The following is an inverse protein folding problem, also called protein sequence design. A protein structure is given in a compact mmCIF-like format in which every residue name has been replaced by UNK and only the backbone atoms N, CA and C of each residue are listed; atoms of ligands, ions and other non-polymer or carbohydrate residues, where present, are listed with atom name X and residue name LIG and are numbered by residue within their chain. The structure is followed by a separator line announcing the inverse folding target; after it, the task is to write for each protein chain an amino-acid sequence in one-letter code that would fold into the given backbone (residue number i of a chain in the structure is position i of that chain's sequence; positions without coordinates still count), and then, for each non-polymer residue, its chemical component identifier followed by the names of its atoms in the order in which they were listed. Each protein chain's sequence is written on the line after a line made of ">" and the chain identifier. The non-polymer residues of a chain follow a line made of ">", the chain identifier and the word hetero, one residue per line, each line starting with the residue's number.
data_IF_961360275446
#
_entry.id   IF_961360275446
#
_cell.length_a   1.000
_cell.length_b   1.000
_cell.length_c   1.000
_cell.angle_alpha   90.00
_cell.angle_beta   90.00
_cell.angle_gamma   90.00
#
_symmetry.space_group_name_H-M   'P 1'
#
loop_
_entity.id
_entity.type
_entity.pdbx_description
1 polymer ?
#
# COMPACT_ATOMS: atom_id res chain seq x y z
N UNK A 1 -15.27 3.50 -15.81
CA UNK A 1 -14.86 4.60 -15.05
C UNK A 1 -14.18 3.69 -13.72
N UNK A 2 -12.88 4.59 -13.75
CA UNK A 2 -12.40 3.70 -12.20
C UNK A 2 -12.36 5.01 -11.21
N UNK A 3 -12.41 4.10 -10.09
CA UNK A 3 -12.84 5.34 -8.72
C UNK A 3 -11.62 4.67 -8.21
N UNK A 4 -11.16 5.43 -7.04
CA UNK A 4 -10.20 5.30 -6.28
C UNK A 4 -10.58 6.08 -4.82
N UNK A 5 -10.65 5.73 -3.69
CA UNK A 5 -11.07 6.24 -2.31
C UNK A 5 -10.65 5.44 -1.55
N UNK A 6 -10.71 6.46 -0.36
CA UNK A 6 -9.93 5.90 1.23
C UNK A 6 -11.84 5.45 1.39
N UNK A 7 -11.53 4.06 2.72
CA UNK A 7 -13.00 3.63 2.65
C UNK A 7 -12.65 3.31 4.40
N UNK A 8 -13.86 3.34 5.06
CA UNK A 8 -14.01 3.04 6.50
C UNK A 8 -15.37 2.63 7.40
N UNK A 9 -16.48 2.33 6.06
CA UNK A 9 -17.13 1.68 6.23
C UNK A 9 -16.90 -0.34 6.50
N UNK A 10 -17.65 -0.95 6.47
CA UNK A 10 -17.98 -2.51 6.86
C UNK A 10 -17.58 -2.79 5.31
N UNK A 11 -18.68 -2.46 4.30
CA UNK A 11 -18.66 -2.86 2.87
C UNK A 11 -17.68 -2.68 2.40
N UNK A 12 -16.76 -1.95 2.26
CA UNK A 12 -15.74 -1.21 1.51
C UNK A 12 -14.61 -2.14 1.91
N UNK A 13 -14.73 -2.37 3.65
CA UNK A 13 -13.18 -2.88 3.98
C UNK A 13 -13.31 -3.93 3.90
N UNK A 14 -14.36 -4.92 3.85
CA UNK A 14 -14.42 -6.02 3.43
C UNK A 14 -14.28 -6.61 1.86
N UNK A 15 -14.56 -5.77 1.23
CA UNK A 15 -14.08 -5.78 -0.41
C UNK A 15 -12.68 -5.90 -0.83
N UNK A 16 -12.11 -4.98 0.09
CA UNK A 16 -10.46 -4.44 0.04
C UNK A 16 -10.17 -6.04 0.31
N UNK A 17 -10.49 -6.48 1.62
CA UNK A 17 -10.15 -7.92 2.08
C UNK A 17 -10.45 -9.05 1.32
N UNK A 18 -11.44 -8.70 0.64
CA UNK A 18 -11.52 -10.29 -0.59
C UNK A 18 -10.12 -10.16 -1.26
N UNK A 19 -10.24 -8.68 -2.20
CA UNK A 19 -8.73 -8.34 -2.90
C UNK A 19 -7.74 -9.30 -2.91
N UNK A 20 -7.38 -8.36 -1.00
CA UNK A 20 -6.00 -8.94 -0.22
C UNK A 20 -6.12 -10.31 -0.13
N UNK A 21 -7.34 -11.24 -0.01
CA UNK A 21 -7.24 -12.38 0.34
C UNK A 21 -6.98 -13.54 -1.44
N UNK A 22 -7.86 -13.11 -2.43
CA UNK A 22 -7.53 -13.25 -3.47
C UNK A 22 -6.37 -13.52 -3.84
N UNK A 23 -5.76 -12.31 -3.53
CA UNK A 23 -3.79 -12.17 -4.27
C UNK A 23 -3.26 -12.87 -3.40
N UNK A 24 -2.62 -12.49 -2.15
CA UNK A 24 -2.08 -12.76 -0.79
C UNK A 24 -1.77 -14.52 -1.00
N UNK A 25 -3.41 -14.67 -0.18
CA UNK A 25 -3.58 -15.75 0.35
C UNK A 25 -3.88 -17.27 -0.64
N UNK A 26 -4.82 -17.01 -1.86
CA UNK A 26 -4.68 -18.06 -2.69
C UNK A 26 -4.05 -17.64 -3.77
N UNK A 27 -3.51 -16.82 -4.67
CA UNK A 27 -2.12 -16.24 -5.26
C UNK A 27 -0.78 -16.62 -4.98
N UNK A 28 -0.58 -15.79 -3.95
CA UNK A 28 0.88 -16.27 -3.72
C UNK A 28 0.78 -16.95 -2.70
N UNK A 29 -0.29 -17.70 -2.06
CA UNK A 29 0.30 -19.26 -0.82
C UNK A 29 0.74 -18.35 0.45
N UNK A 30 0.37 -16.73 0.84
CA UNK A 30 0.43 -16.46 2.47
C UNK A 30 -0.42 -16.94 3.41
N UNK A 31 -0.14 -17.55 4.17
CA UNK A 31 -0.91 -17.82 5.41
C UNK A 31 -1.91 -16.89 5.57
N UNK A 32 -3.32 -17.44 5.65
CA UNK A 32 -4.38 -16.72 5.81
C UNK A 32 -4.44 -15.45 7.34
N UNK A 33 -3.43 -16.09 8.51
CA UNK A 33 -3.18 -15.78 10.11
C UNK A 33 -2.07 -14.44 10.05
N UNK A 34 -1.26 -14.45 8.98
CA UNK A 34 -0.10 -13.51 8.60
C UNK A 34 -1.06 -12.60 7.61
N UNK A 35 -1.94 -12.66 6.86
CA UNK A 35 -2.44 -11.48 6.34
C UNK A 35 -3.55 -10.48 7.14
N UNK A 36 -4.15 -11.03 7.86
CA UNK A 36 -5.56 -10.26 8.56
C UNK A 36 -4.50 -9.97 10.01
N UNK A 37 -4.25 -8.93 10.34
CA UNK A 37 -3.40 -8.34 11.49
C UNK A 37 -4.66 -7.35 12.55
N UNK A 38 -4.75 -6.64 13.44
CA UNK A 38 -4.86 -5.61 14.36
C UNK A 38 -4.90 -4.16 13.64
N UNK A 39 -4.01 -4.47 13.01
CA UNK A 39 -3.60 -3.39 12.26
C UNK A 39 -4.48 -2.38 11.66
N UNK A 40 -5.19 -3.40 10.82
CA UNK A 40 -6.10 -3.00 10.07
C UNK A 40 -7.34 -2.48 10.45
N UNK A 41 -7.72 -2.31 11.97
CA UNK A 41 -8.67 -2.05 12.81
C UNK A 41 -8.18 -0.42 13.48
N UNK A 42 -7.00 0.15 13.53
CA UNK A 42 -6.48 1.08 14.15
C UNK A 42 -7.08 2.59 13.28
N UNK A 43 -7.29 3.35 14.26
CA UNK A 43 -8.22 4.52 14.07
C UNK A 43 -7.51 4.96 12.74
N UNK A 44 -6.17 5.41 12.90
CA UNK A 44 -5.26 5.98 11.54
C UNK A 44 -4.89 5.31 10.94
N UNK A 45 -5.56 4.03 10.41
CA UNK A 45 -5.03 3.18 9.30
C UNK A 45 -5.93 3.82 7.59
N UNK A 46 -5.40 3.82 6.64
CA UNK A 46 -5.39 4.38 6.09
C UNK A 46 -5.59 3.49 4.58
N UNK A 47 -6.99 3.16 4.47
CA UNK A 47 -7.64 1.69 2.93
C UNK A 47 -8.13 2.52 2.43
N UNK A 48 -7.25 2.32 0.85
CA UNK A 48 -8.24 2.53 0.06
C UNK A 48 -8.24 1.57 -1.21
N UNK A 49 -9.71 1.69 -1.58
CA UNK A 49 -10.01 0.71 -2.72
C UNK A 49 -10.30 1.10 -3.78
N UNK A 50 -9.92 0.31 -5.41
CA UNK A 50 -9.74 0.95 -5.99
C UNK A 50 -10.97 -0.36 -6.70
N UNK A 51 -12.47 1.10 -7.89
CA UNK A 51 -13.37 -0.47 -8.42
C UNK A 51 -13.25 0.43 -9.64
N UNK A 52 -13.94 -0.74 -11.14
CA UNK A 52 -13.82 -0.26 -12.07
C UNK A 52 -15.07 -0.61 -12.66
N UNK A 53 -16.15 0.32 -13.06
CA UNK A 53 -17.43 -0.34 -13.26
C UNK A 53 -18.07 -0.68 -12.12
N UNK A 54 -17.77 -0.03 -10.88
CA UNK A 54 -18.24 -0.55 -9.61
C UNK A 54 -18.01 -1.64 -8.95
N UNK A 55 -16.46 -2.04 -9.61
CA UNK A 55 -16.54 -3.75 -9.28
C UNK A 55 -15.33 -3.62 -8.40
N UNK A 56 -14.71 -4.13 -7.65
CA UNK A 56 -13.34 -4.10 -6.82
C UNK A 56 -12.45 -4.62 -7.73
N UNK A 57 -11.60 -3.68 -7.94
CA UNK A 57 -10.55 -4.22 -8.51
C UNK A 57 -8.91 -4.21 -7.97
N UNK A 58 -8.37 -3.49 -7.00
CA UNK A 58 -7.55 -3.11 -6.14
C UNK A 58 -7.56 -2.50 -4.81
N UNK A 59 -6.85 -2.58 -4.13
CA UNK A 59 -6.39 -2.08 -2.73
C UNK A 59 -5.02 -1.74 -2.58
N UNK A 60 -4.87 -0.95 -1.15
CA UNK A 60 -3.56 -0.98 -0.46
C UNK A 60 -3.99 -0.38 0.60
N UNK A 61 -2.60 -0.57 2.18
CA UNK A 61 -2.86 0.06 3.12
C UNK A 61 -1.48 0.84 3.53
N UNK A 62 -2.04 1.94 4.42
CA UNK A 62 -0.66 3.18 5.02
C UNK A 62 -0.82 2.79 6.36
N UNK A 63 -0.06 2.65 6.66
CA UNK A 63 0.32 2.49 8.54
C UNK A 63 1.00 3.85 8.66
N UNK A 64 0.88 5.02 9.76
CA UNK A 64 1.71 5.84 10.42
C UNK A 64 2.65 5.07 11.37
N UNK A 65 3.83 5.77 11.60
CA UNK A 65 4.89 5.17 12.51
C UNK A 65 4.84 5.73 14.06
N UNK A 66 4.40 5.03 14.79
CA UNK A 66 4.43 6.10 16.19
C UNK A 66 5.77 6.01 16.64
N UNK A 67 6.83 5.23 16.50
CA UNK A 67 7.66 5.48 17.06
C UNK A 67 8.98 6.02 16.37
N UNK A 68 8.51 6.63 15.36
CA UNK A 68 9.22 7.32 14.19
C UNK A 68 8.39 8.45 13.61
N UNK A 69 7.99 9.63 14.05
CA UNK A 69 6.86 10.82 13.72
C UNK A 69 7.68 11.37 12.36
N UNK A 70 6.26 11.26 11.29
CA UNK A 70 6.87 11.23 9.77
C UNK A 70 7.42 10.26 8.88
N UNK A 71 7.50 9.07 9.33
CA UNK A 71 7.58 7.79 8.86
C UNK A 71 5.97 7.11 8.55
N UNK A 72 5.94 6.75 7.35
CA UNK A 72 4.35 5.68 7.16
C UNK A 72 4.68 4.37 6.36
N UNK A 73 4.37 3.18 6.43
CA UNK A 73 4.18 2.30 6.03
C UNK A 73 3.67 1.99 4.95
N UNK A 74 3.38 1.60 3.73
CA UNK A 74 2.96 1.84 3.02
C UNK A 74 3.06 -0.12 2.72
N UNK A 75 1.44 -0.96 2.21
CA UNK A 75 1.63 -2.63 2.72
C UNK A 75 0.24 -2.72 1.70
N UNK A 76 -0.04 -3.85 1.54
CA UNK A 76 -0.89 -4.51 1.38
C UNK A 76 -1.79 -4.48 0.01
N UNK A 77 -0.56 -3.63 -0.81
CA UNK A 77 -1.23 -3.38 -2.15
C UNK A 77 -1.40 -4.69 -3.24
N UNK A 78 -2.51 -4.58 -3.08
CA UNK A 78 -2.87 -5.74 -4.41
C UNK A 78 -3.46 -5.37 -5.39
N UNK A 79 -3.80 -5.78 -6.77
CA UNK A 79 -4.68 -5.67 -7.61
C UNK A 79 -5.23 -6.72 -8.37
N UNK A 80 -6.23 -7.49 -8.45
CA UNK A 80 -6.70 -8.56 -8.92
C UNK A 80 -6.15 -9.35 -10.28
N UNK A 81 -6.23 -10.22 -10.53
CA UNK A 81 -4.99 -10.70 -11.75
C UNK A 81 -6.11 -10.09 -13.25
N UNK A 82 -6.97 -10.29 -13.17
CA UNK A 82 -7.76 -10.09 -14.40
C UNK A 82 -7.73 -8.37 -15.10
N UNK A 83 -7.33 -7.49 -13.86
CA UNK A 83 -7.04 -5.95 -13.59
C UNK A 83 -5.64 -5.57 -13.74
N UNK A 84 -4.53 -6.99 -13.99
CA UNK A 84 -3.36 -6.32 -13.86
C UNK A 84 -2.50 -5.64 -15.26
N UNK A 85 -1.45 -5.08 -15.68
CA UNK A 85 -1.00 -4.45 -16.85
C UNK A 85 -1.34 -3.20 -17.44
N UNK A 86 -2.16 -2.75 -16.65
CA UNK A 86 -3.16 -1.21 -16.65
C UNK A 86 -2.24 0.02 -15.89
N UNK A 87 -1.18 -0.37 -15.13
CA UNK A 87 -0.69 0.69 -14.22
C UNK A 87 -1.61 1.04 -12.94
N UNK A 88 -2.51 0.26 -13.04
CA UNK A 88 -3.82 0.17 -11.53
C UNK A 88 -2.98 0.21 -10.22
N UNK A 89 -1.69 -0.74 -10.03
CA UNK A 89 -0.90 -0.49 -8.79
C UNK A 89 -0.54 0.52 -8.54
N UNK A 90 0.26 1.55 -9.79
CA UNK A 90 1.04 2.71 -9.43
C UNK A 90 -0.22 3.81 -9.19
N UNK A 91 -1.67 3.98 -9.63
CA UNK A 91 -2.35 4.70 -9.12
C UNK A 91 -3.08 4.42 -8.05
N UNK A 92 -2.84 3.02 -7.28
CA UNK A 92 -3.11 2.92 -5.87
C UNK A 92 -2.36 3.17 -4.84
N UNK A 93 -1.10 3.55 -5.63
CA UNK A 93 0.11 3.65 -4.75
C UNK A 93 0.14 5.36 -4.62
N UNK A 94 0.24 5.99 -5.98
CA UNK A 94 -0.07 7.30 -5.47
C UNK A 94 -1.03 7.74 -4.90
N UNK A 95 -2.37 7.52 -4.77
CA UNK A 95 -3.60 7.82 -3.79
C UNK A 95 -3.11 7.18 -2.77
N UNK A 96 -2.55 6.57 -1.74
CA UNK A 96 -2.28 6.49 -0.54
C UNK A 96 -0.52 7.42 -0.45
N UNK A 97 -0.11 7.68 -0.87
CA UNK A 97 1.41 8.90 -0.76
C UNK A 97 0.14 10.56 -1.06
N UNK A 98 -0.51 10.29 -1.78
CA UNK A 98 -1.32 11.59 -1.89
C UNK A 98 -2.23 11.97 -0.10
N UNK A 99 -3.05 10.76 0.20
CA UNK A 99 -3.61 10.65 1.36
C UNK A 99 -2.63 10.90 2.62
N UNK A 100 -1.43 10.10 2.60
CA UNK A 100 -0.62 10.20 3.53
C UNK A 100 -0.15 11.99 3.82
N UNK A 101 -0.25 12.48 2.79
CA UNK A 101 0.58 13.93 2.50
C UNK A 101 -0.85 14.70 3.10
N UNK A 102 -1.91 14.94 2.49
CA UNK A 102 -3.11 15.09 3.24
C UNK A 102 -3.04 14.81 4.43
N UNK A 103 -3.53 13.88 5.22
CA UNK A 103 -3.74 13.48 6.71
C UNK A 103 -2.60 13.67 7.58
N UNK A 104 -1.27 13.16 7.28
CA UNK A 104 -0.08 13.22 8.31
C UNK A 104 1.39 14.39 8.45
N UNK A 105 0.81 15.37 7.29
CA UNK A 105 1.97 16.31 7.44
C UNK A 105 1.12 17.57 8.15
N UNK A 106 2.09 17.86 9.13
CA UNK A 106 1.65 19.20 10.35
C UNK A 106 1.85 20.41 9.26
N UNK A 107 3.00 19.95 8.60
CA UNK A 107 3.81 21.33 7.33
C UNK A 107 3.53 20.64 6.46
N UNK A 108 2.83 20.85 5.45
CA UNK A 108 3.52 21.15 4.14
C UNK A 108 5.07 20.97 3.24
N UNK A 109 5.69 22.00 3.98
CA UNK A 109 7.22 21.70 4.00
C UNK A 109 7.95 21.12 4.54
N UNK A 110 7.41 20.11 5.53
CA UNK A 110 8.41 18.91 6.22
C UNK A 110 8.77 17.88 5.32
N UNK A 111 8.18 17.25 4.89
CA UNK A 111 7.35 16.40 3.63
C UNK A 111 7.54 15.28 4.84
N UNK A 112 7.37 13.51 4.10
CA UNK A 112 6.80 12.32 5.15
C UNK A 112 8.00 11.59 4.11
N UNK A 113 8.43 10.17 4.85
CA UNK A 113 9.24 9.03 4.36
C UNK A 113 8.13 8.30 4.37
N UNK A 114 7.98 7.75 3.06
CA UNK A 114 7.19 6.41 3.06
C UNK A 114 7.97 5.44 3.01
N UNK A 115 7.91 4.24 4.08
CA UNK A 115 8.39 2.87 3.46
C UNK A 115 7.56 1.79 3.40
N UNK A 116 8.24 0.99 2.67
CA UNK A 116 7.51 -0.16 2.32
C UNK A 116 8.55 -1.79 2.18
N UNK A 117 8.07 -2.81 2.51
CA UNK A 117 8.51 -3.85 2.79
C UNK A 117 7.95 -4.42 0.99
N UNK A 118 9.03 -4.41 0.22
CA UNK A 118 8.65 -4.89 -1.60
C UNK A 118 9.42 -6.28 -1.52
N UNK A 119 8.59 -7.23 -2.32
CA UNK A 119 8.49 -8.63 -3.02
C UNK A 119 9.68 -8.59 -3.67
N UNK A 120 10.57 -9.35 -4.17
CA UNK A 120 11.93 -9.31 -4.43
C UNK A 120 11.61 -8.74 -5.72
N UNK A 121 10.46 -9.77 -6.94
CA UNK A 121 9.89 -9.22 -8.10
C UNK A 121 8.95 -7.64 -8.06
N UNK A 122 8.75 -7.66 -7.05
CA UNK A 122 7.86 -6.38 -7.66
C UNK A 122 9.07 -4.61 -7.30
N UNK A 123 10.45 -4.88 -7.19
CA UNK A 123 11.16 -3.88 -6.89
C UNK A 123 11.28 -2.89 -8.28
N UNK A 124 10.93 -3.81 -9.81
CA UNK A 124 11.15 -2.83 -10.27
C UNK A 124 9.91 -2.07 -10.47
N UNK A 125 8.76 -2.20 -10.25
CA UNK A 125 7.75 -1.26 -9.78
C UNK A 125 7.82 -0.24 -8.82
N UNK A 126 8.40 -0.84 -7.46
CA UNK A 126 8.72 0.47 -6.78
C UNK A 126 9.68 1.56 -6.98
N UNK A 127 10.72 1.01 -7.47
CA UNK A 127 12.11 1.90 -8.59
C UNK A 127 11.38 2.74 -9.45
N UNK A 128 10.28 2.31 -10.65
CA UNK A 128 9.45 3.10 -11.30
C UNK A 128 8.81 4.19 -10.63
N UNK A 129 8.03 3.76 -9.19
CA UNK A 129 7.40 5.23 -8.83
C UNK A 129 8.54 6.05 -8.01
N UNK A 130 10.05 6.18 -7.47
CA UNK A 130 10.65 6.95 -7.14
C UNK A 130 10.90 5.80 -5.72
N UNK A 131 10.96 4.88 -5.24
CA UNK A 131 11.80 4.20 -4.16
C UNK A 131 12.59 3.74 -4.60
N UNK A 132 13.71 3.97 -3.77
CA UNK A 132 15.26 3.33 -3.03
C UNK A 132 15.20 2.45 -2.21
N UNK A 133 16.20 1.17 -2.40
CA UNK A 133 16.30 -0.13 -1.84
C UNK A 133 17.23 0.60 -0.95
N UNK A 134 16.72 0.12 0.69
CA UNK A 134 17.36 0.48 1.96
C UNK A 134 17.77 -1.08 2.01
N UNK A 135 19.20 -0.89 2.80
CA UNK A 135 20.25 -1.99 2.83
C UNK A 135 20.72 -2.78 1.58
N UNK A 136 21.71 -3.78 2.48
CA UNK A 136 22.10 -4.62 0.87
C UNK A 136 21.87 -6.20 0.74
N UNK A 137 20.55 -6.57 2.13
CA UNK A 137 20.51 -7.72 1.96
C UNK A 137 18.74 -7.75 1.91
N UNK A 138 18.67 -9.39 1.25
CA UNK A 138 17.05 -9.71 1.40
C UNK A 138 16.58 -10.68 2.52
N UNK A 139 14.91 -10.41 2.95
CA UNK A 139 14.73 -11.15 3.84
C UNK A 139 13.82 -12.01 3.50
N UNK A 140 13.18 -13.17 4.14
CA UNK A 140 12.18 -13.50 3.97
C UNK A 140 10.74 -13.37 4.46
N UNK A 141 9.43 -12.83 4.30
CA UNK A 141 8.42 -12.34 4.73
C UNK A 141 7.18 -13.55 4.14
N UNK A 142 6.66 -13.85 5.03
CA UNK A 142 5.80 -15.06 4.74
C UNK A 142 6.11 -16.28 3.79
N UNK A 143 7.59 -16.65 3.46
CA UNK A 143 8.82 -17.17 2.72
C UNK A 143 8.90 -16.26 1.43
N UNK A 144 8.15 -15.61 1.04
CA UNK A 144 8.53 -14.68 -0.42
C UNK A 144 9.72 -13.52 0.47
N UNK A 145 10.92 -13.70 -0.74
CA UNK A 145 11.86 -12.61 -0.68
C UNK A 145 11.37 -11.07 -0.59
N UNK A 146 11.69 -10.43 0.38
CA UNK A 146 11.60 -8.97 0.31
C UNK A 146 12.90 -8.12 0.19
N UNK A 147 12.67 -6.72 -0.35
CA UNK A 147 14.13 -5.94 0.74
C UNK A 147 13.12 -4.62 0.94
N UNK A 148 13.46 -4.06 2.13
CA UNK A 148 13.11 -2.53 2.31
C UNK A 148 13.18 -1.54 1.32
N UNK A 149 12.10 -0.65 1.28
CA UNK A 149 12.31 0.64 0.14
C UNK A 149 12.08 1.73 0.77
N UNK A 150 12.36 2.79 0.24
CA UNK A 150 11.59 4.29 0.66
C UNK A 150 11.95 5.57 -0.10
N UNK A 151 10.99 6.33 -0.40
CA UNK A 151 10.73 7.08 -0.64
C UNK A 151 10.08 8.33 0.33
N UNK A 152 10.65 9.68 0.00
CA UNK A 152 10.62 10.53 0.66
C UNK A 152 9.36 11.66 -0.13
N UNK A 153 8.00 12.11 0.31
CA UNK A 153 7.07 12.72 0.03
C UNK A 153 6.72 13.56 0.05
N UNK A 154 6.71 15.24 -0.68
CA UNK A 154 6.72 16.37 -0.77
C UNK A 154 5.44 16.46 -1.06
N UNK A 155 4.74 17.43 -0.35
CA UNK A 155 3.73 18.17 -0.89
C UNK A 155 4.41 18.94 -2.11
N UNK A 156 3.42 18.76 -3.44
CA UNK A 156 3.67 19.96 -4.30
C UNK A 156 3.75 20.84 -3.80
N UNK A 157 4.54 21.40 -4.58
CA UNK A 157 4.93 23.45 -4.29
C UNK A 157 3.69 23.95 -5.47
N UNK A 158 2.98 24.91 -4.40
CA UNK A 158 1.46 25.13 -5.43
C UNK A 158 2.13 26.32 -6.36
#
# INVERSE_FOLDING_TARGET
>A
MIDIRVVSDLADIQAARGIRYEVFVIEQQVPLVLEVDARDALPDTIQVLMTIEGKPAGTGRLLPDHDHPGVVHVGRLAVLERYRGQQLGARLLAELEAEAIRQLTPDPSAGLISELSAQEYALDFYRKAGYETIGRERYLDAGIWHHDMRKTLIAPVQ
#
